data_IF_389855460251
#
_entry.id   IF_389855460251
#
_cell.length_a   1.000
_cell.length_b   1.000
_cell.length_c   1.000
_cell.angle_alpha   90.00
_cell.angle_beta   90.00
_cell.angle_gamma   90.00
#
_symmetry.space_group_name_H-M   'P 1'
#
loop_
_entity.id
_entity.type
_entity.pdbx_description
1 polymer ?
#
# COMPACT_ATOMS: atom_id res chain seq x y z
N UNK A 1 24.67 34.53 -9.67
CA UNK A 1 23.06 33.99 -8.63
C UNK A 1 22.98 32.37 -9.42
N UNK A 2 23.07 31.51 -8.46
CA UNK A 2 22.56 30.26 -8.90
C UNK A 2 21.65 29.66 -9.18
N UNK A 3 21.21 29.25 -10.56
CA UNK A 3 20.09 28.84 -10.81
C UNK A 3 19.69 27.39 -10.13
N UNK A 4 18.75 26.95 -9.21
CA UNK A 4 18.28 26.46 -8.71
C UNK A 4 17.41 25.53 -10.05
N UNK A 5 18.18 24.38 -10.05
CA UNK A 5 17.24 23.36 -11.40
C UNK A 5 16.63 22.90 -10.06
N UNK A 6 15.30 23.36 -10.11
CA UNK A 6 14.41 22.45 -9.43
C UNK A 6 14.14 21.73 -10.74
N UNK A 7 14.86 19.85 -10.30
CA UNK A 7 14.31 18.49 -10.34
C UNK A 7 12.92 18.65 -10.73
N UNK A 8 11.85 18.80 -11.78
CA UNK A 8 10.71 18.77 -11.65
C UNK A 8 10.27 17.09 -11.02
N UNK A 9 9.80 17.30 -9.74
CA UNK A 9 9.08 15.93 -9.65
C UNK A 9 8.67 15.14 -10.45
N UNK A 10 8.60 14.15 -10.90
CA UNK A 10 7.78 13.01 -12.10
C UNK A 10 6.16 13.72 -11.49
N UNK A 11 5.59 14.10 -12.28
CA UNK A 11 3.92 14.09 -12.43
C UNK A 11 3.29 13.09 -13.01
N UNK A 12 3.34 11.69 -12.52
CA UNK A 12 2.44 11.00 -12.48
C UNK A 12 1.18 11.10 -11.97
N UNK A 13 0.67 10.82 -13.10
CA UNK A 13 -1.15 11.37 -13.04
C UNK A 13 -1.80 9.92 -13.20
N UNK A 14 -2.54 9.27 -11.89
CA UNK A 14 -3.11 7.85 -12.26
C UNK A 14 -4.17 8.43 -12.50
N UNK A 15 -4.83 8.32 -13.86
CA UNK A 15 -6.07 8.58 -14.21
C UNK A 15 -6.71 7.30 -14.07
N UNK A 16 -7.16 6.91 -12.52
CA UNK A 16 -8.61 5.74 -12.55
C UNK A 16 -9.28 6.48 -10.77
N UNK A 17 -10.57 4.92 -10.63
CA UNK A 17 -10.67 5.30 -9.61
C UNK A 17 -9.92 4.50 -9.07
N UNK A 18 -10.42 4.66 -7.18
CA UNK A 18 -9.63 3.72 -6.11
C UNK A 18 -10.15 2.23 -6.24
N UNK A 19 -11.79 2.23 -6.96
CA UNK A 19 -12.09 0.87 -7.15
C UNK A 19 -11.44 -0.12 -8.11
N UNK A 20 -11.18 0.43 -9.53
CA UNK A 20 -10.25 0.03 -10.67
C UNK A 20 -8.69 -0.06 -10.02
N UNK A 21 -8.45 0.54 -9.40
CA UNK A 21 -6.91 0.83 -9.24
C UNK A 21 -6.75 -0.99 -8.33
N UNK A 22 -7.92 -1.45 -7.57
CA UNK A 22 -8.11 -2.60 -6.47
C UNK A 22 -8.25 -3.63 -7.25
N UNK A 23 -9.07 -3.35 -8.01
CA UNK A 23 -9.49 -4.12 -9.26
C UNK A 23 -8.15 -5.38 -10.00
N UNK A 24 -7.64 -4.16 -10.41
CA UNK A 24 -6.11 -4.30 -11.25
C UNK A 24 -5.21 -5.03 -10.22
N UNK A 25 -4.82 -4.46 -8.78
CA UNK A 25 -4.15 -5.30 -8.12
C UNK A 25 -4.45 -6.69 -8.15
N UNK A 26 -5.58 -6.99 -7.95
CA UNK A 26 -6.61 -8.37 -7.73
C UNK A 26 -6.13 -8.76 -8.89
N UNK A 27 -6.25 -8.71 -9.77
CA UNK A 27 -5.89 -9.59 -11.43
C UNK A 27 -4.86 -9.78 -11.45
N UNK A 28 -3.45 -8.62 -11.26
CA UNK A 28 -2.47 -8.78 -11.21
C UNK A 28 -1.79 -9.60 -9.79
N UNK A 29 -2.27 -10.16 -9.03
CA UNK A 29 -1.39 -10.40 -7.51
C UNK A 29 -0.69 -11.82 -7.70
N UNK A 30 -0.65 -12.56 -8.60
CA UNK A 30 0.70 -13.78 -8.50
C UNK A 30 1.37 -13.38 -9.11
N UNK A 31 1.32 -12.54 -9.78
CA UNK A 31 2.62 -11.71 -11.11
C UNK A 31 3.46 -11.16 -10.15
N UNK A 32 2.66 -10.10 -9.20
CA UNK A 32 3.13 -9.11 -8.30
C UNK A 32 3.40 -9.50 -7.01
N UNK A 33 2.79 -10.69 -6.09
CA UNK A 33 3.71 -11.72 -5.60
C UNK A 33 4.99 -11.79 -6.19
N UNK A 34 4.84 -12.55 -7.59
CA UNK A 34 6.58 -13.07 -7.78
C UNK A 34 7.42 -12.40 -8.16
N UNK A 35 7.16 -11.21 -8.32
CA UNK A 35 8.37 -9.41 -8.68
C UNK A 35 8.56 -9.30 -7.26
N UNK A 36 8.21 -9.38 -6.17
CA UNK A 36 8.71 -8.85 -4.83
C UNK A 36 8.92 -9.88 -3.73
N UNK A 37 8.70 -11.04 -4.57
CA UNK A 37 9.89 -12.01 -4.10
C UNK A 37 8.61 -13.04 -2.64
N UNK A 38 7.10 -12.68 -2.77
CA UNK A 38 6.19 -13.41 -2.04
C UNK A 38 6.33 -14.48 -2.19
N UNK A 39 5.71 -15.39 -1.24
CA UNK A 39 4.78 -16.90 -1.57
C UNK A 39 3.99 -16.82 -2.66
N UNK A 40 3.45 -18.03 -3.61
CA UNK A 40 2.30 -17.66 -4.32
C UNK A 40 1.07 -17.49 -3.63
N UNK A 41 -0.01 -16.51 -3.82
CA UNK A 41 -0.88 -16.49 -3.73
C UNK A 41 -1.80 -17.84 -3.24
N UNK A 42 -2.72 -17.98 -2.34
CA UNK A 42 -3.34 -19.52 -2.34
C UNK A 42 -4.75 -19.06 -2.12
N UNK A 43 -5.10 -17.74 -1.49
CA UNK A 43 -6.51 -17.22 -1.62
C UNK A 43 -6.41 -15.09 -1.68
N UNK A 44 -7.57 -15.01 -2.27
CA UNK A 44 -7.99 -13.73 -1.97
C UNK A 44 -9.31 -13.20 -1.13
N UNK A 45 -9.68 -12.51 -0.57
CA UNK A 45 -10.80 -12.19 0.93
C UNK A 45 -11.67 -11.23 -0.34
N UNK A 46 -12.75 -10.90 0.36
CA UNK A 46 -13.39 -9.96 -0.44
C UNK A 46 -12.74 -8.62 -0.01
N UNK A 47 -12.69 -7.86 -0.84
CA UNK A 47 -12.36 -6.16 -0.21
C UNK A 47 -13.19 -5.54 0.51
N UNK A 48 -12.68 -5.09 1.41
CA UNK A 48 -13.81 -3.95 2.33
C UNK A 48 -13.83 -3.13 2.37
N UNK A 49 -14.60 -1.50 2.31
CA UNK A 49 -14.06 -0.58 2.28
C UNK A 49 -14.18 -0.23 3.74
N UNK A 50 -13.38 0.84 3.91
CA UNK A 50 -13.00 1.44 5.46
C UNK A 50 -13.79 3.18 5.25
N UNK A 51 -13.88 3.56 5.99
CA UNK A 51 -14.79 5.42 5.99
C UNK A 51 -13.58 5.60 7.06
N UNK A 52 -12.09 6.40 7.36
CA UNK A 52 -11.41 6.92 8.30
C UNK A 52 -11.22 8.05 8.11
N UNK A 53 -12.24 8.92 8.79
CA UNK A 53 -12.81 10.32 8.81
C UNK A 53 -13.64 10.89 7.54
N UNK A 54 -12.71 11.28 6.54
CA UNK A 54 -13.82 12.08 5.19
C UNK A 54 -12.97 10.94 4.03
N UNK A 55 -12.43 10.19 4.33
CA UNK A 55 -11.19 9.53 3.27
C UNK A 55 -12.09 7.88 3.26
N UNK A 56 -12.22 7.27 1.94
CA UNK A 56 -12.57 6.05 1.65
C UNK A 56 -11.47 5.38 1.39
N UNK A 57 -10.99 4.32 2.52
CA UNK A 57 -10.09 3.24 2.48
C UNK A 57 -10.30 2.00 1.65
N UNK A 58 -9.91 1.51 0.68
CA UNK A 58 -10.18 -0.01 0.23
C UNK A 58 -9.29 -0.72 0.86
N UNK A 59 -9.27 -2.44 1.92
CA UNK A 59 -8.42 -2.88 2.27
C UNK A 59 -9.11 -4.32 1.43
N UNK A 60 -7.16 -4.92 0.92
CA UNK A 60 -7.98 -6.47 0.54
C UNK A 60 -6.62 -7.49 1.14
N UNK A 61 -7.61 -8.62 1.89
CA UNK A 61 -6.44 -9.57 2.53
C UNK A 61 -6.03 -10.38 1.13
N UNK A 62 -5.03 -10.77 1.06
CA UNK A 62 -4.87 -12.00 0.57
C UNK A 62 -3.85 -12.70 1.28
N UNK A 63 -3.63 -14.12 1.11
CA UNK A 63 -3.38 -15.59 2.01
C UNK A 63 -2.20 -16.18 1.04
N UNK A 64 -1.22 -16.42 1.42
CA UNK A 64 -0.16 -16.79 0.56
C UNK A 64 -0.03 -18.28 1.28
N UNK A 65 0.68 -18.95 0.27
CA UNK A 65 1.05 -20.48 0.53
C UNK A 65 2.02 -20.51 1.67
N UNK A 66 2.81 -19.80 1.81
CA UNK A 66 3.66 -19.96 3.45
C UNK A 66 3.01 -19.46 4.66
N UNK A 67 1.66 -19.51 4.59
CA UNK A 67 0.68 -18.69 5.41
C UNK A 67 0.89 -17.10 6.23
N UNK A 68 1.49 -16.88 5.49
CA UNK A 68 1.56 -14.94 5.56
C UNK A 68 0.47 -14.75 5.21
N UNK A 69 -0.12 -13.61 5.81
CA UNK A 69 -1.28 -12.65 5.84
C UNK A 69 -1.01 -11.52 4.95
N UNK A 70 -1.62 -11.15 3.71
CA UNK A 70 -1.08 -9.98 3.14
C UNK A 70 -2.27 -8.84 3.43
N UNK A 71 -2.36 -7.99 4.17
CA UNK A 71 -3.52 -6.98 4.43
C UNK A 71 -3.03 -5.87 3.36
N UNK A 72 -3.90 -5.51 2.39
CA UNK A 72 -3.73 -3.98 1.49
C UNK A 72 -4.46 -2.82 1.88
N UNK A 73 -3.52 -1.89 2.41
CA UNK A 73 -4.38 -0.61 2.81
C UNK A 73 -3.85 -0.13 1.13
N UNK A 74 -5.18 -0.31 0.29
CA UNK A 74 -5.20 0.56 -1.30
C UNK A 74 -5.71 1.87 -1.26
N UNK A 75 -4.75 2.67 -1.37
CA UNK A 75 -5.18 4.25 -2.07
C UNK A 75 -4.24 4.26 -3.22
N UNK A 76 -5.84 5.46 -3.80
CA UNK A 76 -4.99 6.18 -4.73
C UNK A 76 -4.88 7.85 -4.35
N UNK A 77 -3.80 8.64 -4.33
CA UNK A 77 -3.16 9.76 -3.94
C UNK A 77 -3.82 10.75 -5.28
N UNK A 78 -4.25 11.85 -4.96
CA UNK A 78 -4.09 13.16 -5.34
C UNK A 78 -2.77 13.17 -6.69
N UNK A 79 -2.65 13.95 -7.11
CA UNK A 79 -1.25 14.33 -8.55
C UNK A 79 -0.06 14.30 -7.54
N UNK A 80 -0.24 14.73 -5.99
CA UNK A 80 1.48 14.87 -5.12
C UNK A 80 1.75 13.13 -4.50
N UNK A 81 1.18 12.42 -5.34
CA UNK A 81 1.64 11.33 -4.43
C UNK A 81 0.59 11.35 -3.07
N UNK A 82 0.48 9.62 -2.43
CA UNK A 82 -0.30 9.58 -1.20
C UNK A 82 -0.54 10.34 -0.70
N UNK A 83 -2.01 11.04 -0.14
CA UNK A 83 -1.71 11.91 1.23
C UNK A 83 -1.34 11.67 2.35
N UNK A 84 0.14 12.01 2.36
CA UNK A 84 1.22 11.76 2.95
C UNK A 84 0.65 11.12 4.73
N UNK A 85 -0.45 12.18 5.11
CA UNK A 85 -0.69 12.68 6.41
C UNK A 85 -1.70 11.91 6.69
N UNK A 86 -2.17 11.29 5.86
CA UNK A 86 -3.67 10.38 6.00
C UNK A 86 -2.64 8.76 6.03
N UNK A 87 -1.88 8.62 5.86
CA UNK A 87 -1.23 7.44 6.07
C UNK A 87 -0.14 7.50 7.20
N UNK A 88 0.38 8.25 7.55
CA UNK A 88 0.91 8.20 8.99
C UNK A 88 -0.20 8.23 10.06
N UNK A 89 -0.79 8.45 10.41
CA UNK A 89 -2.30 8.64 10.87
C UNK A 89 -3.38 7.29 10.54
N UNK A 90 -3.58 7.10 9.31
CA UNK A 90 -4.65 6.15 9.63
C UNK A 90 -3.26 4.64 9.52
N UNK A 91 -2.60 4.40 9.19
CA UNK A 91 -1.71 3.53 9.41
C UNK A 91 -1.38 2.85 10.43
N UNK A 92 -1.01 3.84 11.37
CA UNK A 92 -1.46 3.11 13.15
C UNK A 92 -2.73 2.85 13.17
N UNK A 93 -3.36 3.84 13.38
CA UNK A 93 -5.24 3.83 13.49
C UNK A 93 -5.79 2.31 12.52
N UNK A 94 -5.46 2.06 11.53
CA UNK A 94 -6.07 0.85 10.65
C UNK A 94 -5.27 -0.79 10.68
N UNK A 95 -4.20 -0.57 11.34
CA UNK A 95 -3.27 -1.61 11.89
C UNK A 95 -3.84 -1.85 12.73
N UNK A 96 -3.97 -0.99 13.85
CA UNK A 96 -4.33 -1.59 15.31
C UNK A 96 -5.64 -1.96 15.26
N UNK A 97 -6.78 -1.39 14.64
CA UNK A 97 -8.62 -1.90 14.58
C UNK A 97 -8.19 -3.35 13.46
N UNK A 98 -6.93 -3.10 12.16
CA UNK A 98 -7.15 -4.84 12.05
C UNK A 98 -6.66 -5.62 12.58
N UNK A 99 -5.66 -5.70 13.66
CA UNK A 99 -5.07 -6.16 14.00
C UNK A 99 -5.88 -6.61 15.34
N UNK A 100 -6.97 -5.99 15.94
CA UNK A 100 -7.97 -6.12 16.96
C UNK A 100 -8.87 -7.18 16.69
N UNK A 101 -9.53 -6.98 15.11
CA UNK A 101 -10.43 -7.78 14.20
C UNK A 101 -10.33 -8.80 14.23
N UNK A 102 -8.54 -9.17 13.40
CA UNK A 102 -8.36 -10.50 13.08
C UNK A 102 -7.78 -11.51 13.92
N UNK A 103 -8.05 -12.67 13.10
CA UNK A 103 -7.55 -13.91 14.07
C UNK A 103 -6.70 -13.89 14.24
N UNK A 104 -5.91 -13.64 16.00
CA UNK A 104 -4.63 -13.70 16.95
C UNK A 104 -3.61 -15.04 16.02
N UNK A 105 -3.59 -15.55 15.00
CA UNK A 105 -2.89 -16.59 15.02
C UNK A 105 -2.12 -16.47 13.09
N UNK A 106 -2.37 -15.63 12.57
CA UNK A 106 -2.14 -15.49 11.45
C UNK A 106 -1.06 -14.60 11.31
N UNK A 107 0.33 -14.69 11.24
CA UNK A 107 1.01 -13.88 10.82
C UNK A 107 0.69 -13.22 9.29
N UNK A 108 0.85 -11.49 9.86
CA UNK A 108 0.40 -10.55 8.87
C UNK A 108 0.97 -9.25 8.73
N UNK A 109 1.19 -8.96 7.34
CA UNK A 109 1.95 -8.19 7.26
C UNK A 109 1.23 -7.40 6.49
N UNK A 110 1.03 -5.85 6.61
CA UNK A 110 0.24 -4.95 6.56
C UNK A 110 0.96 -4.23 5.23
N UNK A 111 0.49 -3.82 3.74
CA UNK A 111 0.92 -3.31 2.87
C UNK A 111 0.44 -2.00 2.33
N UNK A 112 0.90 -0.82 2.34
CA UNK A 112 -0.19 0.36 1.57
C UNK A 112 0.24 0.54 0.43
N UNK A 113 -0.51 0.15 -0.38
CA UNK A 113 -0.53 0.26 -1.96
C UNK A 113 -1.14 1.70 -2.27
N UNK A 114 0.07 2.16 -3.74
CA UNK A 114 -0.90 2.83 -4.44
C UNK A 114 0.59 3.26 -5.32
N UNK A 115 -0.29 3.82 -6.66
CA UNK A 115 0.43 4.16 -7.89
C UNK A 115 1.69 4.68 -7.71
N UNK A 116 1.73 5.60 -7.02
CA UNK A 116 3.43 6.50 -6.64
C UNK A 116 3.60 6.77 -5.08
N UNK A 117 4.55 6.29 -4.92
CA UNK A 117 4.99 6.31 -3.39
C UNK A 117 6.25 7.51 -3.16
N UNK A 118 6.45 8.26 -2.31
CA UNK A 118 7.37 9.09 -2.30
C UNK A 118 8.68 8.70 -1.29
N UNK A 119 9.47 8.24 -1.41
CA UNK A 119 10.75 7.65 -0.40
C UNK A 119 10.26 8.15 0.66
N UNK A 120 10.48 9.53 0.98
CA UNK A 120 10.16 10.06 1.95
C UNK A 120 9.45 9.68 2.71
N UNK A 121 8.39 8.94 2.52
CA UNK A 121 7.21 8.35 3.48
C UNK A 121 7.84 7.37 4.07
N UNK A 122 8.62 6.16 3.12
CA UNK A 122 8.88 5.37 3.35
C UNK A 122 9.71 5.28 4.61
N UNK A 123 11.26 6.32 4.30
CA UNK A 123 12.02 6.43 5.45
C UNK A 123 11.22 6.90 6.40
N UNK A 124 10.65 7.98 6.31
CA UNK A 124 9.47 8.44 7.51
C UNK A 124 9.27 7.21 8.59
N UNK A 125 7.71 6.54 7.78
CA UNK A 125 7.50 5.64 8.22
C UNK A 125 8.67 4.41 9.04
N UNK A 126 9.35 4.09 8.63
CA UNK A 126 10.67 3.40 9.18
C UNK A 126 11.15 3.72 9.93
N UNK A 127 11.94 5.00 10.52
CA UNK A 127 12.36 5.67 11.54
C UNK A 127 11.43 6.09 12.27
N UNK A 128 9.75 5.63 12.41
CA UNK A 128 8.75 5.81 13.40
C UNK A 128 8.96 4.31 13.95
N UNK A 129 9.30 3.47 13.25
CA UNK A 129 9.54 1.80 13.41
C UNK A 129 7.63 1.49 12.79
N UNK A 130 6.87 2.13 12.33
CA UNK A 130 5.77 1.51 12.47
C UNK A 130 5.57 0.53 11.10
N UNK A 131 4.91 -0.93 11.80
CA UNK A 131 5.02 -1.76 10.95
C UNK A 131 4.03 -1.77 9.32
N UNK A 132 4.19 -0.73 8.62
CA UNK A 132 4.10 -0.80 7.43
C UNK A 132 5.22 -0.98 5.82
N UNK A 133 4.59 -1.66 4.97
CA UNK A 133 5.54 -2.27 4.39
C UNK A 133 4.85 -1.24 3.07
N UNK A 134 5.64 -0.98 1.83
CA UNK A 134 4.86 0.08 0.76
C UNK A 134 5.08 -1.16 -0.35
N UNK A 135 4.09 -0.71 -1.08
CA UNK A 135 4.35 -1.10 -2.99
C UNK A 135 3.69 -0.26 -3.48
N UNK A 136 5.04 -0.04 -4.65
CA UNK A 136 4.29 1.27 -5.55
C UNK A 136 3.90 -0.16 -6.78
N UNK A 137 2.59 0.48 -7.25
CA UNK A 137 2.38 -0.17 -8.86
C UNK A 137 2.08 0.46 -9.62
N UNK A 138 2.84 0.82 -10.79
CA UNK A 138 1.76 1.60 -12.10
C UNK A 138 2.11 0.19 -13.28
N UNK A 139 1.69 1.08 -14.32
CA UNK A 139 1.86 0.33 -15.87
C UNK A 139 3.16 0.00 -15.44
N UNK A 140 4.21 0.61 -15.11
CA UNK A 140 5.78 0.31 -15.68
C UNK A 140 6.71 -0.16 -14.19
N UNK A 141 6.20 -0.18 -12.99
CA UNK A 141 7.34 -0.25 -11.77
C UNK A 141 6.16 -1.20 -11.16
N UNK A 142 6.67 -1.91 -10.16
CA UNK A 142 6.58 -2.29 -9.25
C UNK A 142 7.59 -2.52 -8.80
N UNK A 143 7.57 -1.84 -7.00
CA UNK A 143 8.90 -1.74 -6.13
C UNK A 143 7.96 -1.99 -4.67
N UNK A 144 8.46 -2.54 -4.44
CA UNK A 144 8.18 -2.52 -3.01
C UNK A 144 9.68 -2.20 -1.67
N UNK A 145 9.21 -1.75 -0.50
CA UNK A 145 9.68 -1.83 0.51
C UNK A 145 8.83 -2.21 1.73
N UNK A 146 9.69 -3.12 1.77
CA UNK A 146 10.02 -4.13 3.28
C UNK A 146 9.90 -3.55 4.62
N UNK A 147 8.74 -3.10 5.66
CA UNK A 147 9.25 -2.55 6.92
C UNK A 147 10.21 -3.11 8.35
N UNK A 148 10.69 -2.43 8.42
CA UNK A 148 12.08 -2.88 9.13
C UNK A 148 11.68 -3.62 10.25
#
# INVERSE_FOLDING_TARGET
MKKQNSKKEPQYIFIGSIDLFASRLVENIGEIASNVGWSPVKEVLLASKIMLKQESIITQQVVHQDGISTVFIIQVGNQNGAPIEAIEYAGEEIVEKLTETGPDSVPTRFVVVCPIISENVVKMSQKRKIPLSFLMVNNDLCTYWESI
#
